data_IF_282806663721
#
_entry.id   IF_282806663721
#
_cell.length_a   1.000
_cell.length_b   1.000
_cell.length_c   1.000
_cell.angle_alpha   90.00
_cell.angle_beta   90.00
_cell.angle_gamma   90.00
#
_symmetry.space_group_name_H-M   'P 1'
#
loop_
_entity.id
_entity.type
_entity.pdbx_description
1 polymer ?
#
# COMPACT_ATOMS: atom_id res chain seq x y z
N UNK A 1 4.78 -5.58 -4.35
CA UNK A 1 4.82 -6.05 -5.77
C UNK A 1 4.73 -4.89 -6.31
N UNK A 2 4.27 -4.26 -6.58
CA UNK A 2 4.30 -3.08 -7.79
C UNK A 2 5.48 -2.25 -7.53
N UNK A 3 5.53 -1.19 -5.84
CA UNK A 3 7.00 -0.82 -5.97
C UNK A 3 8.26 -1.34 -6.51
N UNK A 4 8.43 -2.89 -5.91
CA UNK A 4 9.73 -3.71 -6.23
C UNK A 4 9.63 -3.95 -7.62
N UNK A 5 9.11 -3.63 -8.73
CA UNK A 5 8.95 -4.05 -10.01
C UNK A 5 9.74 -2.71 -10.29
N UNK A 6 9.02 -1.73 -10.32
CA UNK A 6 9.11 -0.30 -10.66
C UNK A 6 10.47 0.11 -10.16
N UNK A 7 10.74 -0.35 -8.75
CA UNK A 7 12.43 -0.43 -8.21
C UNK A 7 13.30 -0.61 -9.51
N UNK A 8 13.12 -1.89 -10.10
CA UNK A 8 14.31 -2.50 -10.50
C UNK A 8 14.25 -1.54 -11.77
N UNK A 9 12.82 -1.68 -12.68
CA UNK A 9 12.55 -0.78 -13.70
C UNK A 9 13.69 0.59 -13.91
N UNK A 10 12.96 1.46 -12.87
CA UNK A 10 13.51 2.79 -12.55
C UNK A 10 14.64 2.88 -11.48
N UNK A 11 15.41 2.09 -10.97
CA UNK A 11 16.72 1.97 -10.51
C UNK A 11 16.40 3.01 -9.54
N UNK A 12 14.79 2.58 -8.85
CA UNK A 12 14.49 3.33 -7.89
C UNK A 12 14.73 2.80 -6.17
N UNK A 13 15.35 3.65 -5.30
CA UNK A 13 15.25 2.80 -3.98
C UNK A 13 13.80 2.71 -3.07
N UNK A 14 13.59 1.54 -2.54
CA UNK A 14 12.03 1.09 -2.14
C UNK A 14 12.43 0.88 -0.68
N UNK A 15 12.69 1.49 -0.02
CA UNK A 15 12.77 1.98 1.38
C UNK A 15 11.07 0.78 2.09
N UNK A 16 11.39 -0.16 3.08
CA UNK A 16 10.25 0.02 4.11
C UNK A 16 9.36 1.28 3.82
N UNK A 17 8.36 0.77 4.50
CA UNK A 17 6.81 1.56 4.11
C UNK A 17 7.26 2.57 5.60
N UNK A 18 7.02 3.95 4.76
CA UNK A 18 7.59 5.37 5.42
C UNK A 18 6.38 5.32 6.36
N UNK A 19 5.58 5.07 6.94
CA UNK A 19 3.69 5.24 7.71
C UNK A 19 4.18 6.22 8.55
N UNK A 20 5.25 6.90 8.98
CA UNK A 20 5.34 8.42 9.81
C UNK A 20 5.79 9.81 9.15
N UNK A 21 5.85 9.18 8.05
CA UNK A 21 5.63 10.82 7.21
C UNK A 21 4.77 11.15 6.46
N UNK A 22 3.29 10.50 6.60
CA UNK A 22 2.40 11.65 6.45
C UNK A 22 1.55 11.96 7.56
N UNK A 23 2.20 11.11 8.97
CA UNK A 23 2.18 11.73 9.95
C UNK A 23 2.78 12.99 10.55
N UNK A 24 3.76 12.76 10.36
CA UNK A 24 5.06 14.36 10.07
C UNK A 24 4.27 15.49 9.41
N UNK A 25 4.20 14.95 8.08
CA UNK A 25 3.41 16.24 7.11
C UNK A 25 2.34 16.73 7.71
N UNK A 26 1.25 15.80 8.24
CA UNK A 26 -0.17 16.31 8.70
C UNK A 26 -0.13 17.65 9.96
N UNK A 27 0.87 17.31 10.96
CA UNK A 27 1.18 17.68 12.04
C UNK A 27 2.24 18.54 11.75
N UNK A 28 2.68 19.30 10.22
CA UNK A 28 3.51 20.25 10.46
C UNK A 28 4.67 20.29 11.33
N UNK A 29 5.55 18.94 11.38
CA UNK A 29 6.60 19.28 12.38
C UNK A 29 7.31 19.87 11.61
N UNK A 30 8.49 20.02 11.77
CA UNK A 30 10.26 20.66 12.00
C UNK A 30 10.22 19.27 12.04
N UNK A 31 12.15 19.37 11.30
CA UNK A 31 12.99 18.36 10.96
C UNK A 31 13.59 18.13 12.20
N UNK A 32 13.57 18.77 13.56
CA UNK A 32 14.07 18.40 14.70
C UNK A 32 13.03 17.66 15.21
N UNK A 33 11.84 18.18 15.66
CA UNK A 33 11.01 16.88 15.91
C UNK A 33 10.43 15.90 15.26
N UNK A 34 10.79 15.92 13.46
CA UNK A 34 10.49 14.57 13.31
C UNK A 34 11.73 13.38 13.67
N UNK A 35 12.82 13.87 13.35
CA UNK A 35 13.84 13.22 13.72
C UNK A 35 13.48 12.51 15.32
N UNK A 36 13.01 13.08 16.34
CA UNK A 36 12.80 13.11 17.34
C UNK A 36 11.78 11.82 17.39
N UNK A 37 10.85 12.04 16.37
CA UNK A 37 9.80 11.31 16.49
C UNK A 37 10.16 9.77 15.74
N UNK A 38 11.41 9.71 15.32
CA UNK A 38 11.54 8.88 13.97
C UNK A 38 12.67 8.05 15.63
N UNK A 39 13.54 8.64 16.21
CA UNK A 39 14.22 7.71 17.50
C UNK A 39 12.92 6.86 18.20
N UNK A 40 12.36 7.11 18.33
CA UNK A 40 11.39 6.50 19.30
C UNK A 40 10.26 5.43 17.95
N UNK A 41 10.05 5.59 16.61
CA UNK A 41 9.16 4.91 16.18
C UNK A 41 9.65 3.71 15.62
N UNK A 42 8.88 2.29 16.11
CA UNK A 42 9.63 0.73 15.66
C UNK A 42 9.66 0.52 14.15
N UNK A 43 8.63 1.14 13.69
CA UNK A 43 8.80 0.81 11.84
C UNK A 43 9.80 1.41 11.46
N UNK A 44 10.31 2.68 11.56
CA UNK A 44 11.53 3.21 11.09
C UNK A 44 12.74 2.64 11.68
N UNK A 45 12.82 1.83 12.93
CA UNK A 45 13.72 1.20 13.35
C UNK A 45 13.98 -0.05 12.55
N UNK A 46 13.13 -0.59 11.26
CA UNK A 46 13.35 -1.46 10.38
C UNK A 46 14.49 -1.12 9.33
N UNK A 47 14.10 0.33 9.13
CA UNK A 47 15.38 0.37 8.11
C UNK A 47 16.73 0.74 8.58
N UNK A 48 16.60 0.24 9.50
CA UNK A 48 18.58 0.03 10.08
C UNK A 48 19.23 1.28 10.05
N UNK A 49 18.69 2.70 9.95
CA UNK A 49 19.27 3.93 9.84
C UNK A 49 19.67 4.68 11.27
N UNK A 50 20.33 5.33 11.67
CA UNK A 50 19.97 6.15 12.98
C UNK A 50 19.78 7.31 12.62
N UNK A 51 18.63 7.99 13.05
CA UNK A 51 18.08 8.98 12.56
C UNK A 51 19.02 10.33 12.58
N UNK A 52 20.19 9.84 13.95
CA UNK A 52 20.85 11.05 15.00
C UNK A 52 21.98 11.01 14.11
N UNK A 53 22.20 10.60 13.19
CA UNK A 53 23.41 10.93 11.65
C UNK A 53 22.69 11.48 10.73
N UNK A 54 21.54 12.29 10.73
CA UNK A 54 21.18 13.02 9.78
C UNK A 54 21.43 14.45 10.12
N UNK A 55 22.51 15.31 9.54
CA UNK A 55 22.13 16.33 9.55
C UNK A 55 21.02 17.36 9.23
N UNK A 56 20.55 18.08 10.33
CA UNK A 56 19.65 19.36 9.89
C UNK A 56 20.23 20.73 10.05
N UNK A 57 19.75 21.55 9.48
CA UNK A 57 19.51 23.24 9.66
C UNK A 57 18.53 23.45 9.73
N UNK A 58 18.21 25.05 10.46
CA UNK A 58 17.83 25.65 10.60
C UNK A 58 16.16 25.24 9.34
N UNK A 59 16.38 25.72 8.12
CA UNK A 59 15.79 25.68 7.04
C UNK A 59 15.36 24.36 6.91
N UNK A 60 15.62 23.63 6.90
CA UNK A 60 14.95 22.10 6.93
C UNK A 60 14.04 21.44 7.50
N UNK A 61 13.07 21.38 6.01
CA UNK A 61 11.77 20.50 6.12
C UNK A 61 11.34 18.94 6.28
N UNK A 62 10.55 18.47 6.74
CA UNK A 62 10.57 17.33 6.63
C UNK A 62 10.65 16.39 5.36
N UNK A 63 10.40 16.89 4.16
CA UNK A 63 11.10 16.30 3.09
C UNK A 63 12.29 16.31 3.31
N UNK A 64 13.20 17.55 3.36
CA UNK A 64 14.26 17.20 2.80
C UNK A 64 15.69 16.08 4.32
N UNK A 65 14.34 16.03 5.11
CA UNK A 65 15.32 15.19 6.16
C UNK A 65 14.94 13.47 5.83
N UNK A 66 13.48 13.54 5.15
CA UNK A 66 13.04 12.16 4.28
C UNK A 66 14.26 11.81 2.84
N UNK A 67 14.67 12.59 2.40
CA UNK A 67 15.67 12.28 1.11
C UNK A 67 16.50 11.72 2.24
N UNK A 68 17.51 12.94 2.82
CA UNK A 68 18.48 12.45 3.53
C UNK A 68 18.54 10.51 3.96
N UNK A 69 17.49 10.56 4.97
CA UNK A 69 17.18 9.38 5.18
C UNK A 69 17.11 8.28 4.52
N UNK A 70 16.10 8.42 3.03
CA UNK A 70 15.90 7.52 1.89
C UNK A 70 17.58 7.36 1.06
N UNK A 71 18.46 8.26 1.28
CA UNK A 71 20.13 8.22 0.69
C UNK A 71 20.84 7.31 2.16
N UNK A 72 20.71 7.58 3.41
CA UNK A 72 21.04 6.88 4.22
C UNK A 72 20.92 5.28 3.99
N UNK A 73 19.47 5.32 3.74
CA UNK A 73 19.18 3.81 3.61
C UNK A 73 19.66 3.15 2.97
N UNK A 74 19.55 4.10 1.68
CA UNK A 74 20.10 3.27 0.23
C UNK A 74 21.49 3.29 -0.20
N UNK A 75 22.42 3.35 0.87
CA UNK A 75 24.18 3.43 0.91
C UNK A 75 24.17 2.35 1.38
N UNK A 76 23.50 1.75 2.77
CA UNK A 76 23.71 0.46 3.42
C UNK A 76 22.96 -0.49 2.93
N UNK A 77 22.06 -0.29 2.28
CA UNK A 77 21.49 -1.39 1.62
C UNK A 77 21.45 -2.05 0.41
N UNK A 78 21.71 -1.08 -1.03
CA UNK A 78 22.55 -1.36 -1.94
C UNK A 78 23.07 -1.01 -2.98
N UNK A 79 24.37 -0.80 -1.55
CA UNK A 79 25.73 -0.35 -2.57
C UNK A 79 25.86 0.57 -3.49
N UNK A 80 24.75 1.24 -3.43
CA UNK A 80 24.42 2.42 -4.58
C UNK A 80 24.64 3.57 -4.28
N UNK A 81 25.67 4.16 -4.79
CA UNK A 81 26.23 5.42 -4.28
C UNK A 81 25.31 6.51 -5.25
N UNK A 82 24.65 5.97 -6.19
CA UNK A 82 23.93 7.50 -7.01
C UNK A 82 22.65 6.65 -7.38
N UNK A 83 21.43 7.29 -6.92
CA UNK A 83 20.00 7.39 -7.24
C UNK A 83 19.12 8.43 -7.51
N UNK A 84 18.54 8.87 -8.47
CA UNK A 84 17.80 10.16 -8.61
C UNK A 84 16.15 9.86 -8.10
N UNK A 85 15.85 8.48 -7.75
CA UNK A 85 14.35 8.26 -7.76
C UNK A 85 14.04 7.23 -6.38
N UNK A 86 13.35 7.33 -5.71
CA UNK A 86 12.73 6.46 -4.66
C UNK A 86 11.32 6.31 -4.74
N UNK A 87 10.62 5.46 -4.35
CA UNK A 87 9.59 5.09 -4.22
C UNK A 87 9.31 4.75 -2.78
N UNK A 88 7.81 5.41 -2.10
CA UNK A 88 7.36 5.02 -0.83
C UNK A 88 6.54 4.24 -1.66
N UNK A 89 5.60 3.11 -0.81
CA UNK A 89 4.60 2.20 -0.70
C UNK A 89 3.71 2.11 -0.04
N UNK A 90 3.03 2.96 1.12
CA UNK A 90 2.63 3.32 2.46
C UNK A 90 0.94 3.16 1.95
N UNK A 91 0.08 2.05 2.28
CA UNK A 91 -0.78 2.25 1.50
C UNK A 91 -1.75 3.80 2.14
N UNK A 92 -1.54 3.94 3.32
CA UNK A 92 -2.43 5.33 3.82
C UNK A 92 -1.81 6.69 3.39
N UNK A 93 -0.72 6.61 2.69
CA UNK A 93 -0.45 7.98 2.09
C UNK A 93 -1.59 8.67 1.55
N UNK A 94 -2.51 7.95 0.17
CA UNK A 94 -3.28 8.35 -0.34
C UNK A 94 -4.52 8.93 0.52
N UNK A 95 -4.10 9.19 2.14
CA UNK A 95 -5.33 9.77 2.34
C UNK A 95 -4.81 11.54 3.24
N UNK A 96 -3.97 11.29 2.64
CA UNK A 96 -2.42 13.09 2.78
C UNK A 96 -1.97 13.48 1.59
N UNK A 97 -2.75 12.63 0.45
CA UNK A 97 -1.80 13.23 -1.16
C UNK A 97 -1.64 14.61 -1.18
N UNK A 98 -2.38 15.20 -1.05
CA UNK A 98 -1.99 16.46 -0.75
C UNK A 98 -0.96 17.27 -0.03
N UNK A 99 -0.67 17.11 1.24
CA UNK A 99 0.56 16.92 2.46
C UNK A 99 1.75 16.73 1.37
N UNK A 100 1.64 15.32 1.19
CA UNK A 100 3.06 14.57 0.26
C UNK A 100 2.96 15.33 -0.71
N UNK A 101 1.93 15.63 -1.91
CA UNK A 101 2.53 16.27 -3.29
C UNK A 101 2.77 17.74 -3.23
N UNK A 102 2.50 18.38 -1.99
CA UNK A 102 2.80 19.93 -1.48
C UNK A 102 4.49 19.78 -0.63
N UNK A 103 4.86 18.56 -0.30
CA UNK A 103 6.17 18.68 0.38
C UNK A 103 7.28 18.14 -0.82
N UNK A 104 6.52 17.23 -1.81
CA UNK A 104 7.34 16.88 -3.21
C UNK A 104 6.86 17.53 -4.34
N UNK A 105 7.26 18.79 -4.91
CA UNK A 105 6.35 19.29 -5.78
C UNK A 105 6.66 18.37 -6.70
N UNK A 106 8.08 17.51 -6.97
CA UNK A 106 8.18 16.37 -8.47
C UNK A 106 8.00 14.92 -7.76
N UNK A 107 6.92 15.01 -6.79
CA UNK A 107 5.98 13.95 -6.65
C UNK A 107 5.20 13.14 -7.26
N UNK A 108 4.88 11.88 -7.81
CA UNK A 108 3.49 10.94 -8.66
C UNK A 108 3.08 10.30 -7.18
N UNK A 109 1.98 9.94 -7.90
CA UNK A 109 1.58 8.74 -7.19
C UNK A 109 0.64 7.88 -7.98
N UNK A 110 1.06 6.85 -7.64
CA UNK A 110 0.05 5.45 -8.52
C UNK A 110 -1.07 5.05 -7.29
N UNK A 111 -2.05 5.63 -7.96
CA UNK A 111 -3.27 5.35 -7.13
C UNK A 111 -3.88 3.29 -7.95
N UNK A 112 -3.09 2.11 -7.49
CA UNK A 112 -3.37 0.85 -7.35
C UNK A 112 -4.70 0.58 -6.28
N UNK A 113 -5.86 0.28 -7.61
CA UNK A 113 -7.07 0.12 -7.17
C UNK A 113 -7.29 -1.63 -7.43
N UNK A 114 -8.24 -2.31 -6.70
CA UNK A 114 -7.90 -3.52 -6.32
C UNK A 114 -9.60 -3.67 -6.49
N UNK A 115 -10.14 -4.83 -7.49
CA UNK A 115 -11.54 -5.66 -7.12
C UNK A 115 -12.00 -5.49 -5.53
N UNK A 116 -12.90 -4.74 -5.24
CA UNK A 116 -13.18 -4.12 -3.16
C UNK A 116 -13.61 -6.14 -3.14
N UNK A 117 -14.03 -7.42 -3.64
CA UNK A 117 -14.29 -8.42 -3.44
C UNK A 117 -12.99 -9.27 -3.01
N UNK A 118 -12.17 -9.21 -3.46
CA UNK A 118 -11.09 -9.32 -3.90
C UNK A 118 -9.86 -8.77 -2.59
N UNK A 119 -9.64 -7.28 -2.64
CA UNK A 119 -9.51 -6.53 -1.02
C UNK A 119 -10.38 -7.28 0.32
N UNK A 120 -11.71 -7.29 -0.24
CA UNK A 120 -12.54 -7.57 1.56
C UNK A 120 -11.75 -9.34 1.46
N UNK A 121 -11.48 -10.01 0.92
CA UNK A 121 -11.60 -11.52 0.97
C UNK A 121 -9.93 -11.66 1.79
N UNK A 122 -9.32 -10.40 1.21
CA UNK A 122 -7.58 -10.61 1.82
C UNK A 122 -7.36 -9.97 3.27
N UNK A 123 -8.50 -8.55 3.56
CA UNK A 123 -8.44 -8.57 4.81
C UNK A 123 -9.17 -8.81 6.19
N UNK A 124 -10.23 -9.74 5.94
CA UNK A 124 -11.54 -10.31 6.61
C UNK A 124 -10.60 -10.98 7.80
N UNK A 125 -9.30 -11.98 6.96
CA UNK A 125 -8.54 -13.01 7.66
C UNK A 125 -7.48 -12.53 8.71
N UNK A 126 -7.17 -11.08 8.29
CA UNK A 126 -5.87 -10.39 9.21
C UNK A 126 -6.60 -9.48 10.21
N UNK A 127 -5.61 -9.71 11.44
CA UNK A 127 -5.72 -9.66 13.07
C UNK A 127 -5.83 -8.11 13.33
N UNK A 128 -5.82 -7.17 11.95
CA UNK A 128 -5.48 -5.57 12.13
C UNK A 128 -7.12 -4.96 11.55
N UNK A 129 -7.40 -6.37 10.42
CA UNK A 129 -8.65 -5.53 9.41
C UNK A 129 -9.54 -5.55 9.99
N UNK A 130 -10.54 -5.39 9.71
CA UNK A 130 -12.24 -4.95 9.77
C UNK A 130 -12.84 -6.58 10.02
N UNK A 131 -13.85 -6.98 10.77
CA UNK A 131 -14.42 -8.39 10.73
C UNK A 131 -15.43 -9.02 10.09
N UNK A 132 -16.20 -8.18 9.69
CA UNK A 132 -17.44 -7.83 9.03
C UNK A 132 -17.87 -7.25 7.82
N UNK A 133 -17.99 -8.63 6.60
CA UNK A 133 -17.61 -7.97 5.20
C UNK A 133 -18.59 -6.65 4.53
N UNK A 134 -19.73 -5.76 4.93
CA UNK A 134 -19.40 -4.73 4.67
C UNK A 134 -18.55 -3.45 5.82
N UNK A 135 -18.22 -3.68 6.81
CA UNK A 135 -17.22 -3.28 7.64
C UNK A 135 -15.86 -3.02 6.42
N UNK A 136 -15.42 -3.92 5.70
CA UNK A 136 -14.20 -4.21 4.92
C UNK A 136 -14.33 -3.57 3.21
N UNK A 137 -15.41 -3.54 3.44
CA UNK A 137 -15.97 -2.80 2.08
C UNK A 137 -16.53 -0.90 2.50
N UNK A 138 -16.82 -0.90 3.13
CA UNK A 138 -16.64 0.69 3.90
C UNK A 138 -14.97 1.31 3.92
N UNK A 139 -14.19 0.10 4.34
CA UNK A 139 -12.68 0.47 4.55
C UNK A 139 -12.22 0.48 3.01
N UNK A 140 -12.69 -0.25 2.32
CA UNK A 140 -12.15 -0.13 0.74
C UNK A 140 -12.75 1.62 0.19
N UNK A 141 -13.66 1.30 0.40
CA UNK A 141 -14.09 2.84 -0.27
C UNK A 141 -13.62 3.72 -0.06
N UNK A 142 -13.91 4.51 1.72
CA UNK A 142 -13.33 5.47 2.07
C UNK A 142 -11.73 5.46 1.37
N UNK A 143 -10.97 4.66 1.51
CA UNK A 143 -9.51 5.18 0.33
C UNK A 143 -9.30 4.70 -1.17
N UNK A 144 -10.01 4.66 -1.45
CA UNK A 144 -10.82 4.38 -2.65
C UNK A 144 -11.16 5.95 -3.12
N UNK A 145 -11.95 6.36 -2.32
CA UNK A 145 -12.30 7.84 -2.59
C UNK A 145 -11.62 8.87 -2.56
N UNK A 146 -10.66 8.97 -1.29
CA UNK A 146 -9.48 9.24 -1.31
C UNK A 146 -8.37 9.35 -2.13
N UNK A 147 -8.76 8.33 -3.18
CA UNK A 147 -7.76 8.18 -4.73
C UNK A 147 -8.62 8.83 -5.64
N UNK A 148 -9.92 8.87 -5.78
CA UNK A 148 -10.62 9.10 -6.75
C UNK A 148 -10.41 11.15 -6.38
N UNK A 149 -10.14 11.32 -5.00
CA UNK A 149 -10.19 13.39 -4.91
C UNK A 149 -8.34 13.51 -5.20
N UNK A 150 -7.36 12.21 -5.08
CA UNK A 150 -5.98 12.44 -5.94
C UNK A 150 -6.10 12.52 -7.17
N UNK A 151 -6.53 11.63 -8.03
CA UNK A 151 -6.57 12.03 -9.28
C UNK A 151 -7.46 13.25 -9.74
N UNK A 152 -8.43 13.60 -9.31
CA UNK A 152 -9.30 14.42 -9.91
C UNK A 152 -8.35 16.20 -9.61
N UNK A 153 -7.75 16.46 -8.42
CA UNK A 153 -7.04 16.96 -8.08
C UNK A 153 -5.29 17.49 -8.85
N UNK A 154 -5.51 16.15 -8.96
CA UNK A 154 -3.62 16.32 -9.42
C UNK A 154 -3.52 15.50 -10.98
N UNK A 155 -4.67 15.79 -11.68
CA UNK A 155 -4.24 14.32 -13.12
C UNK A 155 -2.88 14.52 -14.05
N UNK A 156 -1.76 15.39 -13.54
CA UNK A 156 -0.71 15.07 -14.13
C UNK A 156 0.25 14.22 -12.85
N UNK A 157 -0.56 14.23 -12.01
CA UNK A 157 0.75 13.81 -11.26
C UNK A 157 -0.09 12.50 -10.27
N UNK A 158 -1.09 12.09 -10.32
CA UNK A 158 -1.70 10.58 -10.55
C UNK A 158 -1.90 9.86 -11.26
N UNK A 159 -1.94 9.28 -11.27
CA UNK A 159 -2.21 8.11 -12.42
C UNK A 159 -2.69 6.74 -11.67
N UNK A 160 -4.12 6.01 -12.30
CA UNK A 160 -4.54 5.09 -12.06
C UNK A 160 -4.28 3.76 -12.44
N UNK A 161 -3.98 2.49 -11.82
CA UNK A 161 -3.64 1.37 -12.14
C UNK A 161 -4.47 0.47 -11.34
N UNK A 162 -5.32 -0.42 -12.74
CA UNK A 162 -6.03 -1.54 -11.92
C UNK A 162 -4.34 -2.98 -11.51
N UNK A 163 -4.95 -3.28 -10.57
CA UNK A 163 -4.28 -4.64 -10.01
C UNK A 163 -4.30 -5.28 -11.15
N UNK A 164 -5.14 -5.95 -11.47
CA UNK A 164 -5.71 -6.92 -12.09
C UNK A 164 -5.20 -6.79 -13.59
N UNK A 165 -4.80 -5.64 -14.44
CA UNK A 165 -3.96 -5.41 -15.27
C UNK A 165 -3.09 -5.78 -15.22
N UNK A 166 -1.98 -4.98 -14.26
CA UNK A 166 -0.62 -4.57 -13.27
C UNK A 166 -0.68 -6.68 -13.48
N UNK A 167 -1.45 -7.48 -12.72
CA UNK A 167 -1.58 -8.96 -13.00
C UNK A 167 -1.04 -9.60 -14.25
N UNK A 168 -1.91 -8.84 -14.84
CA UNK A 168 -2.33 -9.67 -16.31
C UNK A 168 -1.65 -9.18 -17.73
N UNK A 169 -0.88 -8.16 -17.53
CA UNK A 169 -0.55 -7.62 -18.66
C UNK A 169 0.41 -6.77 -18.18
N UNK A 170 1.56 -7.02 -16.86
CA UNK A 170 2.48 -6.04 -16.44
C UNK A 170 3.35 -4.76 -17.30
N UNK A 171 3.76 -5.64 -18.61
CA UNK A 171 4.58 -4.38 -19.20
C UNK A 171 3.69 -3.68 -19.76
N UNK A 172 2.86 -3.58 -20.65
CA UNK A 172 2.08 -3.24 -21.19
C UNK A 172 1.16 -1.98 -19.94
N UNK A 173 0.67 -2.38 -18.97
CA UNK A 173 0.41 -1.59 -17.83
C UNK A 173 1.45 -0.27 -17.01
N UNK A 174 2.76 -1.11 -17.15
CA UNK A 174 3.89 0.01 -16.56
C UNK A 174 4.12 1.01 -17.72
N UNK A 175 4.55 0.29 -18.64
CA UNK A 175 4.55 1.51 -19.78
C UNK A 175 3.72 3.01 -19.91
N UNK A 176 1.99 2.15 -19.41
CA UNK A 176 1.38 3.19 -19.79
C UNK A 176 1.22 4.09 -18.18
N UNK A 177 1.65 3.63 -17.43
CA UNK A 177 1.40 4.27 -16.20
C UNK A 177 2.65 5.18 -16.09
N UNK A 178 3.74 4.81 -16.09
CA UNK A 178 5.25 5.72 -16.78
C UNK A 178 4.84 6.60 -17.89
N UNK A 179 4.32 6.30 -18.71
CA UNK A 179 4.14 7.69 -19.72
C UNK A 179 3.21 8.58 -19.35
N UNK A 180 1.82 8.34 -18.80
CA UNK A 180 1.27 9.08 -17.95
C UNK A 180 1.50 10.02 -17.17
N UNK A 181 2.66 9.77 -16.41
CA UNK A 181 3.38 9.97 -15.40
C UNK A 181 4.97 11.48 -15.62
N UNK A 182 4.90 11.28 -16.81
CA UNK A 182 6.17 11.53 -17.82
C UNK A 182 7.39 11.43 -17.47
N UNK A 183 7.64 9.79 -16.93
CA UNK A 183 8.52 9.08 -16.28
C UNK A 183 9.39 8.39 -17.31
N UNK A 184 10.25 8.71 -17.81
CA UNK A 184 11.54 7.59 -18.78
C UNK A 184 11.71 6.69 -18.06
N UNK A 185 11.61 5.24 -18.81
CA UNK A 185 12.49 4.10 -18.07
C UNK A 185 13.96 4.18 -18.46
N UNK A 186 14.77 3.60 -17.27
CA UNK A 186 15.80 3.43 -18.12
C UNK A 186 15.99 2.49 -18.99
N UNK A 187 16.63 2.66 -19.91
CA UNK A 187 16.69 1.69 -21.55
C UNK A 187 17.39 0.81 -21.40
N UNK A 188 18.18 0.02 -19.76
CA UNK A 188 18.73 -0.43 -20.01
C UNK A 188 18.72 -1.88 -19.34
N UNK A 189 17.49 -2.32 -18.88
CA UNK A 189 17.43 -3.30 -18.24
C UNK A 189 16.56 -4.61 -19.77
N UNK A 190 17.38 -5.62 -20.39
CA UNK A 190 16.92 -6.44 -21.35
C UNK A 190 15.34 -6.75 -20.20
N UNK A 191 14.20 -7.33 -21.17
CA UNK A 191 13.63 -8.30 -20.98
C UNK A 191 13.70 -9.45 -20.42
N UNK A 192 14.49 -9.93 -20.55
CA UNK A 192 15.07 -11.32 -20.56
C UNK A 192 15.82 -11.43 -19.15
N UNK A 193 16.23 -10.72 -18.30
CA UNK A 193 17.00 -11.08 -16.95
C UNK A 193 15.79 -11.39 -15.64
N UNK A 194 16.13 -12.52 -15.34
CA UNK A 194 14.60 -13.31 -14.56
C UNK A 194 14.23 -12.79 -12.99
N UNK A 195 13.64 -12.37 -12.58
CA UNK A 195 12.60 -12.16 -11.46
C UNK A 195 13.22 -12.69 -9.79
N UNK A 196 14.58 -12.18 -9.77
CA UNK A 196 15.39 -11.94 -8.72
C UNK A 196 15.20 -11.22 -7.70
N UNK A 197 14.34 -11.16 -6.66
CA UNK A 197 14.74 -10.31 -5.63
C UNK A 197 15.11 -10.25 -4.65
N UNK A 198 15.88 -9.36 -4.26
CA UNK A 198 16.99 -8.67 -3.53
C UNK A 198 16.42 -9.45 -1.95
N UNK A 199 17.35 -10.85 -1.04
CA UNK A 199 17.22 -10.74 -0.21
C UNK A 199 16.87 -10.16 0.86
N UNK A 200 16.86 -9.30 1.20
CA UNK A 200 16.47 -7.91 1.95
C UNK A 200 14.92 -7.91 2.36
N UNK A 201 14.11 -8.68 1.60
CA UNK A 201 12.64 -8.34 1.78
C UNK A 201 12.10 -9.76 2.35
N UNK A 202 13.16 -10.94 2.64
CA UNK A 202 12.17 -12.16 3.09
C UNK A 202 11.28 -12.46 3.87
N UNK A 203 11.60 -11.39 5.02
CA UNK A 203 10.69 -12.10 6.19
C UNK A 203 9.34 -11.27 6.39
N UNK A 204 8.82 -10.36 5.04
CA UNK A 204 7.37 -9.87 5.03
C UNK A 204 7.10 -10.66 3.54
N UNK A 205 7.88 -10.74 2.58
CA UNK A 205 7.89 -11.11 1.47
C UNK A 205 7.95 -12.55 0.74
N UNK A 206 7.09 -13.71 1.72
CA UNK A 206 6.70 -15.75 0.69
C UNK A 206 5.83 -15.13 -0.46
N UNK A 207 6.28 -14.14 -1.00
CA UNK A 207 4.86 -13.90 -2.23
C UNK A 207 5.34 -13.26 -3.32
N UNK A 208 6.39 -12.40 -3.08
CA UNK A 208 6.64 -11.24 -4.11
C UNK A 208 8.35 -11.43 -4.65
N UNK A 209 8.54 -12.77 -5.27
CA UNK A 209 9.43 -12.71 -5.95
C UNK A 209 9.01 -14.25 -7.18
N UNK A 210 7.63 -14.19 -7.01
CA UNK A 210 7.28 -14.92 -8.59
C UNK A 210 6.42 -13.87 -9.29
N UNK A 211 6.36 -14.33 -10.82
CA UNK A 211 5.46 -13.90 -11.82
C UNK A 211 4.05 -13.12 -10.56
N UNK A 212 3.64 -12.23 -11.03
CA UNK A 212 2.28 -11.93 -10.41
C UNK A 212 1.40 -13.02 -10.23
N UNK A 213 0.92 -13.68 -9.41
CA UNK A 213 0.02 -14.97 -9.23
C UNK A 213 -1.41 -14.28 -9.68
N UNK A 214 -1.48 -14.86 -10.83
CA UNK A 214 -2.55 -14.66 -11.25
C UNK A 214 -4.37 -15.47 -10.61
N UNK A 215 -3.67 -16.26 -10.00
CA UNK A 215 -4.84 -17.16 -9.08
C UNK A 215 -5.31 -16.42 -8.04
N UNK A 216 -4.61 -15.15 -7.79
CA UNK A 216 -5.31 -14.20 -7.13
C UNK A 216 -6.16 -12.83 -7.29
N UNK A 217 -6.32 -13.13 -8.51
CA UNK A 217 -7.10 -11.94 -9.00
C UNK A 217 -8.81 -12.46 -8.81
N UNK A 218 -9.00 -13.71 -8.82
CA UNK A 218 -10.35 -14.28 -8.94
C UNK A 218 -10.26 -15.03 -7.43
N UNK A 219 -9.62 -15.35 -6.50
CA UNK A 219 -9.36 -16.29 -5.17
C UNK A 219 -10.52 -16.09 -4.34
N UNK A 220 -11.04 -14.64 -4.03
CA UNK A 220 -12.38 -14.11 -3.49
C UNK A 220 -13.85 -15.03 -3.86
N UNK A 221 -13.77 -15.50 -5.03
CA UNK A 221 -14.72 -16.49 -5.73
C UNK A 221 -15.00 -17.65 -4.53
N UNK A 222 -13.81 -18.43 -4.64
CA UNK A 222 -13.64 -19.45 -3.39
C UNK A 222 -13.88 -19.03 -2.18
N UNK A 223 -12.93 -18.38 -1.55
CA UNK A 223 -12.83 -17.51 -0.27
C UNK A 223 -14.12 -17.15 0.66
N UNK A 224 -15.14 -16.29 -0.45
CA UNK A 224 -16.16 -15.29 -0.21
C UNK A 224 -17.32 -16.67 -0.10
N UNK A 225 -17.97 -16.66 0.63
CA UNK A 225 -19.56 -16.80 0.70
C UNK A 225 -20.17 -16.29 -0.02
N UNK A 226 -21.09 -16.47 -0.48
CA UNK A 226 -22.45 -16.20 -1.81
C UNK A 226 -22.86 -14.73 -1.04
N UNK A 227 -23.21 -15.11 0.26
CA UNK A 227 -24.14 -13.83 1.29
C UNK A 227 -23.11 -12.87 1.34
N UNK A 228 -21.45 -12.88 1.80
CA UNK A 228 -20.81 -12.28 2.17
C UNK A 228 -20.38 -11.53 0.43
N UNK A 229 -20.35 -12.16 -0.18
CA UNK A 229 -19.92 -11.84 -2.23
C UNK A 229 -21.17 -10.96 -2.38
N UNK A 230 -22.71 -10.73 -2.19
CA UNK A 230 -23.85 -10.13 -2.31
C UNK A 230 -23.92 -8.76 -1.18
N UNK A 231 -23.30 -8.82 0.05
CA UNK A 231 -22.90 -7.74 0.85
C UNK A 231 -21.82 -6.73 0.45
N UNK A 232 -21.07 -7.56 0.12
CA UNK A 232 -19.71 -6.36 -0.11
C UNK A 232 -20.53 -5.85 -2.12
N UNK A 233 -21.10 -6.23 -2.44
CA UNK A 233 -21.96 -5.63 -4.21
C UNK A 233 -22.69 -4.70 -3.82
N UNK A 234 -23.81 -4.84 -2.48
CA UNK A 234 -24.40 -4.02 -2.04
C UNK A 234 -23.89 -2.37 -1.65
N UNK A 235 -22.87 -3.21 -1.02
CA UNK A 235 -22.48 -1.68 -0.18
C UNK A 235 -21.50 -1.12 -1.22
N UNK A 236 -20.58 -1.42 -2.03
CA UNK A 236 -19.26 -0.79 -3.27
C UNK A 236 -20.37 -0.50 -4.51
N UNK A 237 -21.10 -0.93 -4.73
CA UNK A 237 -22.32 -0.70 -5.88
C UNK A 237 -21.77 0.06 -7.05
N UNK A 238 -21.87 1.42 -6.76
CA UNK A 238 -21.90 2.92 -7.16
C UNK A 238 -20.06 2.94 -7.47
N UNK A 239 -19.22 2.52 -6.18
CA UNK A 239 -17.79 3.41 -6.14
C UNK A 239 -16.98 2.36 -6.84
N UNK A 240 -17.53 1.07 -7.05
CA UNK A 240 -16.58 0.32 -7.88
C UNK A 240 -17.00 -0.03 -9.52
N UNK A 241 -18.03 0.50 -9.29
CA UNK A 241 -18.09 0.57 -11.42
C UNK A 241 -17.89 2.16 -11.40
N UNK A 242 -17.51 3.02 -10.82
CA UNK A 242 -16.38 3.93 -10.78
C UNK A 242 -14.86 3.34 -11.72
N UNK A 243 -14.62 2.77 -11.19
CA UNK A 243 -13.47 1.74 -11.27
C UNK A 243 -13.53 0.60 -12.20
N UNK A 244 -14.57 0.61 -13.01
CA UNK A 244 -14.63 -0.63 -13.93
C UNK A 244 -15.02 -1.52 -13.60
N UNK A 245 -15.73 -2.49 -12.16
CA UNK A 245 -15.56 -3.19 -11.85
C UNK A 245 -17.29 -3.66 -11.27
N UNK A 246 -17.72 -4.52 -12.41
CA UNK A 246 -19.33 -5.44 -12.32
C UNK A 246 -19.05 -5.64 -11.25
N UNK A 247 -19.84 -5.23 -10.04
CA UNK A 247 -20.37 -5.58 -8.72
C UNK A 247 -21.92 -5.01 -8.75
N UNK A 248 -22.53 -5.01 -9.70
CA UNK A 248 -24.38 -5.01 -9.81
C UNK A 248 -24.88 -6.28 -8.88
N UNK A 249 -25.52 -5.84 -8.38
CA UNK A 249 -26.38 -6.48 -7.71
C UNK A 249 -27.77 -6.28 -6.99
N UNK A 250 -29.09 -7.19 -8.01
CA UNK A 250 -30.23 -7.10 -7.01
C UNK A 250 -30.64 -8.15 -6.70
N UNK A 251 -29.64 -8.78 -6.12
CA UNK A 251 -30.25 -10.05 -5.01
C UNK A 251 -29.98 -9.23 -3.51
N UNK A 252 -31.07 -10.04 -2.95
CA UNK A 252 -30.85 -9.52 -1.04
C UNK A 252 -30.75 -11.00 -0.72
N UNK A 253 -29.27 -10.35 0.37
CA UNK A 253 -29.21 -11.29 1.32
C UNK A 253 -30.45 -11.90 2.09
N UNK A 254 -30.67 -13.22 2.80
CA UNK A 254 -31.71 -13.20 3.40
C UNK A 254 -31.54 -13.24 5.08
N UNK A 255 -32.65 -13.10 5.95
CA UNK A 255 -32.52 -12.84 7.19
C UNK A 255 -31.56 -13.60 7.75
N UNK A 256 -32.01 -14.88 7.57
CA UNK A 256 -31.18 -15.82 8.15
C UNK A 256 -29.29 -15.91 7.87
N UNK A 257 -29.21 -15.62 6.23
CA UNK A 257 -27.67 -15.84 6.40
C UNK A 257 -27.08 -14.20 6.64
N UNK A 258 -27.80 -13.29 6.90
CA UNK A 258 -27.80 -11.50 7.74
C UNK A 258 -26.84 -12.60 9.43
N UNK A 259 -28.16 -13.13 9.95
CA UNK A 259 -27.65 -13.40 11.70
C UNK A 259 -26.30 -14.52 11.63
N UNK A 260 -26.29 -15.41 10.15
CA UNK A 260 -25.04 -15.91 10.31
C UNK A 260 -24.14 -15.53 10.29
N UNK A 261 -23.61 -14.08 9.30
CA UNK A 261 -22.75 -13.58 8.85
C UNK A 261 -22.17 -13.16 10.43
N UNK A 262 -23.23 -12.12 11.13
CA UNK A 262 -22.98 -11.61 12.05
C UNK A 262 -22.23 -12.73 13.17
N UNK A 263 -22.52 -13.88 13.12
CA UNK A 263 -21.99 -14.56 14.49
C UNK A 263 -20.75 -14.45 13.76
N UNK A 264 -20.60 -14.92 12.92
CA UNK A 264 -19.09 -15.20 11.99
C UNK A 264 -18.51 -14.15 12.17
N UNK A 265 -18.99 -12.91 11.87
CA UNK A 265 -18.28 -11.93 12.43
C UNK A 265 -17.85 -11.65 13.62
N UNK A 266 -18.69 -11.96 15.09
CA UNK A 266 -18.41 -12.27 16.37
C UNK A 266 -17.22 -13.14 16.61
N UNK A 267 -16.78 -14.17 15.83
CA UNK A 267 -15.93 -15.54 15.81
C UNK A 267 -14.99 -14.84 15.71
N UNK A 268 -15.00 -13.85 14.52
CA UNK A 268 -13.74 -13.52 13.88
C UNK A 268 -12.88 -12.15 15.07
N UNK A 269 -14.13 -11.72 15.56
CA UNK A 269 -13.77 -10.31 16.73
C UNK A 269 -12.92 -11.12 18.13
N UNK A 270 -13.20 -12.41 18.44
CA UNK A 270 -13.01 -13.43 19.60
C UNK A 270 -11.80 -13.56 18.88
N UNK A 271 -11.55 -14.43 17.62
CA UNK A 271 -10.09 -15.11 17.42
C UNK A 271 -9.20 -13.94 17.08
N UNK A 272 -9.47 -12.92 17.02
CA UNK A 272 -8.38 -11.74 16.84
C UNK A 272 -7.88 -11.21 17.73
N UNK A 273 -8.86 -10.85 18.67
CA UNK A 273 -8.63 -10.60 20.26
C UNK A 273 -7.77 -11.43 20.93
N UNK A 274 -7.76 -12.55 20.63
CA UNK A 274 -7.07 -13.88 21.16
C UNK A 274 -5.56 -13.85 20.50
N UNK A 275 -5.52 -14.02 19.62
CA UNK A 275 -4.04 -13.85 18.75
C UNK A 275 -3.64 -12.48 19.14
N UNK A 276 -4.22 -11.52 19.33
CA UNK A 276 -3.51 -10.13 18.98
C UNK A 276 -2.79 -10.15 21.15
N UNK A 277 -3.91 -10.72 21.72
CA UNK A 277 -3.44 -11.12 23.31
C UNK A 277 -2.00 -11.71 23.69
N UNK A 278 -2.12 -12.76 22.67
CA UNK A 278 -0.91 -13.91 22.32
C UNK A 278 0.30 -13.57 21.91
N UNK A 279 0.07 -12.41 20.79
CA UNK A 279 1.31 -11.70 20.15
C UNK A 279 1.64 -10.64 21.45
N UNK A 280 1.28 -10.11 21.76
CA UNK A 280 1.51 -9.29 23.15
C UNK A 280 2.24 -10.16 24.08
N UNK A 281 1.97 -11.12 24.69
CA UNK A 281 2.55 -11.90 25.89
C UNK A 281 3.59 -12.44 25.18
N UNK A 282 3.79 -12.80 23.81
CA UNK A 282 4.97 -13.27 23.01
C UNK A 282 6.16 -12.42 23.08
N UNK A 283 5.94 -11.53 22.27
CA UNK A 283 6.52 -10.29 21.88
C UNK A 283 6.95 -8.81 23.08
N UNK A 284 5.99 -8.92 24.15
CA UNK A 284 6.35 -7.95 25.42
C UNK A 284 6.95 -8.56 26.69
N UNK A 285 6.67 -10.09 26.56
CA UNK A 285 7.19 -10.88 27.54
C UNK A 285 8.96 -11.33 27.21
N UNK A 286 9.90 -10.32 26.87
CA UNK A 286 10.90 -10.84 26.49
C UNK A 286 11.92 -8.87 27.17
#
# INVERSE_FOLDING_TARGET
>A
MLADILGRRLRAVVPPEAQFLAAALTADLDAASFLRLLSSDRRFALWGVDPSSILTSHDDSVSSVMERLVLAYARREAECETFNRWIDHTPSNIHHFSKILDAFPNGKIIHLVRDPRAVVASVLPLDWGPSHPKAAARWWMQRTAAGLAAESMYPTRVVRVRYEDLVLNPEETLYSCLNCLGVESSESGSDSDGFDVPQFTQAQHALVGHSPDESRVNAWRKTLTGAEQTLIKQEVGDTAAAFGYDVSSSCRVSARARASLATRSLVRVGTKRVRYRWRRFVYEGR
#
